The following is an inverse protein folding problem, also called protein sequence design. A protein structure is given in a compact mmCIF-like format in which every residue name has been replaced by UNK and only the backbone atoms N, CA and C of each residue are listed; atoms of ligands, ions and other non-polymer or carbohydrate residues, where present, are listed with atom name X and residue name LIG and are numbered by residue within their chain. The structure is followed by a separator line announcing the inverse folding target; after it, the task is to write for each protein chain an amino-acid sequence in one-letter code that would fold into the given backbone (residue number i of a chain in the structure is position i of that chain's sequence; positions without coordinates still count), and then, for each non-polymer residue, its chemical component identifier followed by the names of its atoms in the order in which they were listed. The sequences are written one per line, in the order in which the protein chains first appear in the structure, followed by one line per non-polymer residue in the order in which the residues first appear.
data_IF_545758574013
#
_entry.id   IF_545758574013
#
_cell.length_a   1.000
_cell.length_b   1.000
_cell.length_c   1.000
_cell.angle_alpha   90.00
_cell.angle_beta   90.00
_cell.angle_gamma   90.00
#
_symmetry.space_group_name_H-M   'P 1'
#
loop_
_entity.id
_entity.type
_entity.pdbx_description
1 polymer ?
#
# COMPACT_ATOMS: atom_id res chain seq x y z
N UNK A 1 2.01 8.29 8.23
CA UNK A 1 3.50 7.75 8.04
C UNK A 1 3.00 8.59 5.80
N UNK A 2 2.16 8.39 5.31
CA UNK A 2 2.06 9.00 4.08
C UNK A 2 2.45 10.57 4.18
N UNK A 3 2.10 11.20 5.32
CA UNK A 3 3.15 12.70 5.65
C UNK A 3 4.20 12.88 5.56
N UNK A 4 4.73 11.93 6.34
CA UNK A 4 6.16 11.85 6.59
C UNK A 4 6.90 11.33 4.80
N UNK A 5 6.29 10.51 4.50
CA UNK A 5 6.96 10.08 2.86
C UNK A 5 7.11 11.53 2.10
N UNK A 6 5.80 12.43 2.20
CA UNK A 6 5.91 13.61 1.24
C UNK A 6 6.91 14.56 1.46
N UNK A 7 6.74 14.77 2.96
CA UNK A 7 7.36 16.02 3.39
C UNK A 7 9.06 15.47 3.09
N UNK A 8 9.69 14.35 3.38
CA UNK A 8 10.92 13.78 3.23
C UNK A 8 11.24 13.78 2.03
N UNK A 9 10.62 14.16 0.60
CA UNK A 9 10.82 13.91 -0.70
C UNK A 9 11.43 15.10 -0.75
N UNK A 10 11.35 16.40 0.02
CA UNK A 10 11.80 17.79 -0.55
C UNK A 10 11.31 18.50 -2.12
N UNK A 11 10.06 17.79 -2.13
CA UNK A 11 9.38 18.24 -3.65
C UNK A 11 8.04 18.84 -2.82
N UNK A 12 7.46 20.04 -3.76
CA UNK A 12 6.44 20.62 -3.87
C UNK A 12 5.61 19.77 -4.84
N UNK A 13 5.75 19.82 -6.14
CA UNK A 13 5.25 18.88 -7.16
C UNK A 13 5.62 17.77 -7.36
N UNK A 14 4.60 16.99 -8.19
CA UNK A 14 5.18 15.64 -8.77
C UNK A 14 4.75 15.59 -9.77
N UNK A 15 5.34 15.91 -11.05
CA UNK A 15 4.98 15.65 -12.12
C UNK A 15 5.20 14.08 -12.79
N UNK A 16 4.05 14.01 -14.14
CA UNK A 16 3.96 12.15 -14.08
C UNK A 16 3.60 12.76 -15.17
N UNK A 17 3.24 10.87 -16.19
CA UNK A 17 2.43 10.60 -17.17
C UNK A 17 0.86 11.27 -16.81
N UNK A 18 0.37 12.26 -17.79
CA UNK A 18 -1.52 11.76 -17.86
C UNK A 18 -1.85 10.23 -17.85
N UNK A 19 -3.32 10.38 -16.23
CA UNK A 19 -3.84 9.44 -16.17
C UNK A 19 -2.94 8.21 -15.17
N UNK A 20 -1.87 8.63 -14.99
CA UNK A 20 -1.20 7.87 -13.91
C UNK A 20 -1.58 8.65 -12.61
N UNK A 21 -1.65 7.79 -11.69
CA UNK A 21 -1.79 8.07 -9.60
C UNK A 21 -0.56 8.49 -9.07
N UNK A 22 0.31 8.89 -9.79
CA UNK A 22 1.33 9.42 -9.39
C UNK A 22 2.89 8.11 -8.90
N UNK A 23 3.59 8.45 -8.52
CA UNK A 23 5.18 7.64 -8.71
C UNK A 23 5.12 6.63 -7.17
N UNK A 24 3.85 7.09 -6.10
CA UNK A 24 3.86 5.89 -4.73
C UNK A 24 2.62 4.95 -5.25
N UNK A 25 1.55 5.45 -6.08
CA UNK A 25 0.91 4.58 -6.37
C UNK A 25 0.55 3.95 -7.52
N UNK A 26 1.13 4.43 -8.79
CA UNK A 26 0.75 3.36 -10.27
C UNK A 26 2.60 4.28 -10.99
N UNK A 27 3.26 3.14 -11.56
CA UNK A 27 4.65 3.19 -12.60
C UNK A 27 4.14 4.10 -13.72
N UNK A 28 5.11 5.38 -13.85
CA UNK A 28 4.34 6.57 -14.82
C UNK A 28 5.97 6.28 -15.55
N UNK A 29 6.34 6.33 -17.13
CA UNK A 29 7.30 6.78 -17.90
C UNK A 29 7.11 8.20 -18.53
N UNK A 30 7.91 8.70 -18.31
CA UNK A 30 8.49 9.99 -18.66
C UNK A 30 9.77 9.92 -18.99
N UNK A 31 10.04 11.01 -20.34
CA UNK A 31 11.50 10.80 -20.68
C UNK A 31 12.37 12.37 -19.89
N UNK A 32 13.33 12.16 -19.75
CA UNK A 32 14.38 12.42 -18.44
C UNK A 32 14.91 13.48 -19.10
N UNK A 33 14.66 13.81 -19.73
CA UNK A 33 15.15 15.23 -20.52
C UNK A 33 13.92 16.66 -20.64
N UNK A 34 12.79 16.36 -19.82
CA UNK A 34 11.69 16.66 -19.60
C UNK A 34 12.42 17.49 -18.48
N UNK A 35 12.85 17.38 -16.96
CA UNK A 35 13.26 18.27 -16.27
C UNK A 35 13.84 19.52 -16.61
N UNK A 36 14.79 19.50 -17.55
CA UNK A 36 15.62 20.63 -17.73
C UNK A 36 14.29 21.66 -18.26
N UNK A 37 13.40 21.24 -19.06
CA UNK A 37 12.32 22.34 -19.91
C UNK A 37 11.62 23.17 -18.19
N UNK A 38 11.35 21.90 -17.20
CA UNK A 38 10.48 22.25 -16.09
C UNK A 38 11.52 23.23 -15.39
N UNK A 39 12.74 22.91 -15.01
CA UNK A 39 13.59 23.89 -14.80
C UNK A 39 13.72 25.03 -14.92
N UNK A 40 13.65 25.18 -16.17
CA UNK A 40 13.45 26.99 -16.80
C UNK A 40 12.54 27.61 -16.48
N UNK A 41 11.03 26.89 -16.18
CA UNK A 41 10.11 27.70 -15.71
C UNK A 41 10.12 28.78 -14.97
N UNK A 42 9.51 29.65 -14.72
CA UNK A 42 9.69 30.73 -13.51
C UNK A 42 8.54 30.30 -12.28
N UNK A 43 9.71 30.56 -11.45
CA UNK A 43 8.80 29.86 -9.95
C UNK A 43 9.42 28.83 -9.49
N UNK A 44 9.87 27.79 -10.36
CA UNK A 44 10.56 26.46 -10.11
C UNK A 44 12.33 27.13 -9.86
N UNK A 45 12.54 26.35 -8.20
CA UNK A 45 13.48 26.25 -7.60
C UNK A 45 14.74 25.21 -7.98
N UNK A 46 14.34 24.40 -7.85
CA UNK A 46 15.00 23.12 -8.39
C UNK A 46 13.70 22.06 -8.88
N UNK A 47 14.46 21.21 -10.00
CA UNK A 47 13.85 19.85 -10.34
C UNK A 47 14.81 18.78 -10.57
N UNK A 48 14.00 17.46 -10.43
CA UNK A 48 14.80 16.63 -9.99
C UNK A 48 14.31 15.31 -11.05
N UNK A 49 14.71 14.56 -11.73
CA UNK A 49 14.46 13.39 -12.12
C UNK A 49 14.97 12.51 -11.26
N UNK A 50 13.35 11.73 -10.94
CA UNK A 50 13.21 10.43 -9.54
C UNK A 50 12.82 8.67 -10.55
N UNK A 51 13.50 7.56 -10.26
CA UNK A 51 12.31 6.15 -10.40
C UNK A 51 12.30 5.33 -8.97
N UNK A 52 11.05 5.04 -9.33
CA UNK A 52 10.38 4.59 -7.99
C UNK A 52 10.19 3.04 -8.55
N UNK A 53 10.76 1.64 -8.07
CA UNK A 53 10.44 0.27 -8.30
C UNK A 53 10.76 -0.50 -7.16
N UNK A 54 9.64 -1.58 -6.92
CA UNK A 54 10.04 -2.77 -5.32
C UNK A 54 10.64 -3.58 -6.21
N UNK A 55 11.71 -4.16 -5.85
CA UNK A 55 12.14 -5.41 -5.71
C UNK A 55 12.84 -6.23 -4.59
N UNK A 56 13.43 -7.38 -4.87
CA UNK A 56 14.16 -8.20 -3.82
C UNK A 56 15.28 -7.25 -3.37
N UNK A 57 16.29 -7.04 -2.38
CA UNK A 57 17.66 -6.92 -2.01
C UNK A 57 18.30 -7.28 -1.64
N UNK A 58 19.30 -8.23 -1.97
CA UNK A 58 19.92 -9.36 -1.13
C UNK A 58 21.28 -8.46 -0.70
N UNK A 59 21.35 -8.93 0.77
CA UNK A 59 22.75 -9.23 1.46
C UNK A 59 23.36 -10.21 2.26
N UNK A 60 24.28 -10.99 1.43
CA UNK A 60 24.34 -12.14 1.50
C UNK A 60 23.75 -12.96 1.44
N UNK A 61 23.04 -13.67 2.41
CA UNK A 61 22.08 -14.54 2.67
C UNK A 61 20.77 -14.12 2.79
N UNK A 62 20.74 -12.90 3.33
CA UNK A 62 19.72 -12.29 3.61
C UNK A 62 18.95 -11.57 2.54
N UNK A 63 17.67 -11.90 2.54
CA UNK A 63 16.68 -11.07 1.00
C UNK A 63 15.86 -10.47 2.24
N UNK A 64 15.77 -8.73 1.08
CA UNK A 64 14.69 -7.74 1.97
C UNK A 64 13.88 -7.33 0.68
N UNK A 65 12.69 -7.12 0.50
CA UNK A 65 11.45 -6.31 -0.18
C UNK A 65 11.87 -5.06 0.23
N UNK A 66 12.14 -4.29 -0.75
CA UNK A 66 12.36 -3.11 -0.83
C UNK A 66 11.86 -2.27 -1.48
N UNK A 67 11.68 -0.87 -1.57
CA UNK A 67 11.67 -0.15 -2.66
C UNK A 67 12.62 0.57 -2.99
N UNK A 68 13.23 0.44 -4.31
CA UNK A 68 14.51 0.93 -4.69
C UNK A 68 13.99 2.45 -5.51
N UNK A 69 14.70 3.87 -4.95
CA UNK A 69 14.47 4.85 -5.52
C UNK A 69 15.59 5.67 -6.10
N UNK A 70 15.49 5.60 -7.26
CA UNK A 70 16.95 6.82 -7.95
C UNK A 70 16.48 7.70 -7.99
N UNK A 71 17.68 8.40 -7.73
CA UNK A 71 17.56 9.82 -6.74
C UNK A 71 19.12 10.52 -7.52
N UNK A 72 18.85 11.82 -8.09
CA UNK A 72 20.14 12.59 -8.17
C UNK A 72 20.36 13.65 -6.92
N UNK A 73 22.05 13.17 -6.60
CA UNK A 73 22.22 13.74 -5.34
C UNK A 73 22.57 15.52 -4.93
N UNK A 74 21.62 15.73 -4.29
CA UNK A 74 21.20 16.91 -3.88
C UNK A 74 20.00 17.86 -4.13
N UNK A 75 19.34 16.58 -5.30
CA UNK A 75 18.01 17.53 -5.67
C UNK A 75 17.07 16.90 -4.84
N UNK A 76 15.76 17.02 -4.87
CA UNK A 76 14.56 17.08 -4.73
C UNK A 76 14.32 15.25 -4.84
N UNK A 77 13.74 14.60 -3.69
CA UNK A 77 13.81 13.20 -3.73
C UNK A 77 15.00 12.70 -2.95
N UNK A 78 16.22 13.45 -2.89
CA UNK A 78 17.31 12.88 -1.79
C UNK A 78 16.60 12.37 -0.16
N UNK A 79 16.85 11.48 0.20
CA UNK A 79 16.17 11.32 1.99
C UNK A 79 16.62 13.09 2.32
N UNK A 80 15.78 13.73 3.37
CA UNK A 80 16.42 14.40 4.56
C UNK A 80 17.08 14.05 6.28
N UNK A 81 16.44 12.73 6.10
CA UNK A 81 16.89 12.18 7.50
C UNK A 81 18.15 10.86 6.99
N UNK A 82 19.54 10.92 7.07
CA UNK A 82 20.52 10.76 7.33
C UNK A 82 20.61 10.44 8.89
N UNK A 83 20.47 8.84 9.11
CA UNK A 83 21.09 8.93 10.56
C UNK A 83 22.56 8.52 10.46
N UNK A 84 22.88 7.86 10.03
CA UNK A 84 24.18 7.39 10.25
C UNK A 84 25.29 7.49 8.77
N UNK A 85 26.63 7.61 8.30
CA UNK A 85 26.99 7.57 6.91
C UNK A 85 27.06 8.94 6.62
N UNK A 86 27.36 8.95 5.16
CA UNK A 86 27.02 10.06 4.30
C UNK A 86 25.91 9.87 2.81
N UNK A 87 26.03 11.50 2.33
CA UNK A 87 24.84 11.10 1.36
C UNK A 87 25.55 10.60 0.43
N UNK A 88 24.53 10.15 -0.79
CA UNK A 88 25.44 9.71 -2.11
C UNK A 88 26.40 10.70 -2.61
N UNK A 89 27.09 10.24 -2.66
CA UNK A 89 28.86 11.07 -3.66
C UNK A 89 29.44 10.46 -4.93
N UNK A 90 28.89 9.46 -5.49
CA UNK A 90 29.38 8.85 -6.75
C UNK A 90 28.33 8.53 -7.43
N UNK A 91 28.32 8.63 -9.09
CA UNK A 91 27.18 8.65 -9.66
C UNK A 91 26.92 6.50 -10.06
N UNK A 92 27.47 6.57 -9.44
CA UNK A 92 27.27 4.45 -9.30
C UNK A 92 27.56 3.80 -8.58
N UNK A 93 26.47 2.81 -8.26
CA UNK A 93 27.87 1.77 -6.98
C UNK A 93 27.04 2.11 -5.06
N UNK A 94 27.16 3.06 -4.87
CA UNK A 94 26.62 3.62 -3.88
C UNK A 94 24.78 3.68 -3.62
N UNK A 95 24.64 2.97 -2.23
CA UNK A 95 23.34 3.21 -1.95
C UNK A 95 22.90 3.76 -0.48
N UNK A 96 21.99 4.26 -0.21
CA UNK A 96 21.24 4.98 1.64
C UNK A 96 19.98 3.71 1.52
N UNK A 97 20.23 3.18 2.79
CA UNK A 97 19.14 1.99 2.88
C UNK A 97 18.70 2.36 4.25
N UNK A 98 17.34 2.25 4.55
CA UNK A 98 16.61 3.01 5.79
C UNK A 98 16.60 1.31 6.79
N UNK A 99 17.33 2.40 7.86
CA UNK A 99 17.17 1.25 9.20
C UNK A 99 16.67 -0.06 8.58
N UNK A 100 14.93 -0.30 8.95
CA UNK A 100 14.31 -0.90 8.55
C UNK A 100 14.61 -1.83 7.93
N UNK A 101 15.43 -2.05 7.00
CA UNK A 101 16.54 -3.24 6.22
C UNK A 101 17.04 -4.24 6.54
N UNK A 102 17.38 -3.94 7.60
CA UNK A 102 18.53 -4.24 8.24
C UNK A 102 20.41 -4.16 8.10
N UNK A 103 20.02 -3.71 7.37
CA UNK A 103 21.67 -3.01 6.29
C UNK A 103 22.61 -2.61 7.44
N UNK A 104 23.81 -2.62 7.34
CA UNK A 104 24.36 -1.67 8.15
C UNK A 104 25.24 -1.05 6.93
N UNK A 105 26.50 0.07 7.15
CA UNK A 105 27.39 0.67 6.86
C UNK A 105 28.53 -0.51 6.17
N UNK A 106 28.83 0.12 5.35
CA UNK A 106 29.60 -0.46 4.54
C UNK A 106 29.00 -2.31 3.96
N UNK A 107 27.89 -2.31 4.09
CA UNK A 107 27.51 -3.54 3.88
C UNK A 107 27.33 -3.46 1.79
N UNK A 108 27.17 -4.31 1.38
CA UNK A 108 27.38 -4.77 -0.12
C UNK A 108 26.12 -5.48 -0.12
N UNK A 109 24.81 -4.48 -0.38
CA UNK A 109 23.59 -4.83 -1.45
C UNK A 109 23.63 -5.31 -2.72
N UNK A 110 22.86 -5.97 -3.16
CA UNK A 110 22.68 -6.73 -4.51
C UNK A 110 21.76 -6.84 -5.34
N UNK A 111 21.83 -5.48 -6.01
CA UNK A 111 20.79 -5.14 -6.93
C UNK A 111 20.69 -5.69 -8.18
N UNK A 112 19.99 -6.21 -8.81
CA UNK A 112 20.02 -7.38 -9.97
C UNK A 112 21.44 -7.94 -10.24
N UNK A 113 21.90 -7.10 -10.98
CA UNK A 113 24.24 -7.54 -11.58
C UNK A 113 24.59 -7.13 -10.75
N UNK A 114 24.17 -5.68 -10.15
CA UNK A 114 25.56 -4.84 -9.87
C UNK A 114 25.40 -4.91 -8.04
N UNK A 115 26.49 -4.79 -7.41
CA UNK A 115 26.72 -4.52 -6.00
C UNK A 115 26.87 -3.24 -5.92
N UNK A 116 26.13 -2.45 -4.63
CA UNK A 116 26.07 -1.94 -4.58
C UNK A 116 26.72 -1.25 -2.71
N UNK A 117 27.73 -0.52 -2.44
CA UNK A 117 28.21 -0.57 -0.73
C UNK A 117 26.85 0.65 -0.37
N UNK A 118 26.55 -0.03 1.04
CA UNK A 118 25.83 1.09 1.98
C UNK A 118 26.36 2.16 2.52
N UNK A 119 26.44 3.41 2.39
CA UNK A 119 27.28 4.00 2.62
C UNK A 119 26.33 5.58 3.13
N UNK A 120 25.34 5.37 3.65
CA UNK A 120 24.66 5.78 4.58
C UNK A 120 22.90 4.97 5.12
N UNK A 121 22.69 5.31 6.38
CA UNK A 121 21.55 5.21 6.81
C UNK A 121 20.72 5.77 7.17
N UNK A 122 19.47 6.00 6.56
CA UNK A 122 18.05 6.68 6.60
C UNK A 122 17.49 5.99 7.80
N UNK A 123 16.06 6.90 8.14
CA UNK A 123 15.26 6.29 8.97
C UNK A 123 13.53 7.02 8.81
N UNK A 124 12.97 6.53 8.65
CA UNK A 124 11.23 6.77 8.68
C UNK A 124 11.43 6.78 7.12
N UNK A 125 12.14 6.37 6.04
CA UNK A 125 11.89 6.30 4.61
C UNK A 125 11.25 4.79 4.32
N UNK A 126 9.91 4.68 4.05
CA UNK A 126 9.02 4.00 3.94
C UNK A 126 8.39 4.12 2.97
N UNK A 127 8.21 3.12 1.94
CA UNK A 127 7.24 3.39 1.21
C UNK A 127 5.60 3.17 1.39
N UNK A 128 4.24 3.87 0.73
CA UNK A 128 3.31 3.53 0.89
C UNK A 128 2.96 1.94 1.21
N UNK A 129 3.01 1.01 0.51
CA UNK A 129 3.09 -0.22 1.38
C UNK A 129 3.66 -0.69 2.15
N UNK A 130 4.32 -0.20 3.29
CA UNK A 130 4.85 -0.30 4.39
C UNK A 130 6.64 -1.09 3.54
N UNK A 131 7.23 -1.19 2.62
CA UNK A 131 8.28 -1.72 2.45
C UNK A 131 9.69 -0.14 2.71
N UNK A 132 10.73 -0.80 3.27
CA UNK A 132 11.67 0.09 3.18
C UNK A 132 12.18 0.62 2.24
N UNK A 133 12.77 1.71 2.14
CA UNK A 133 13.10 2.11 0.98
C UNK A 133 14.88 2.13 0.58
N UNK A 134 15.27 2.17 -0.70
CA UNK A 134 16.89 1.71 -0.58
C UNK A 134 17.24 3.01 -2.02
N UNK A 135 17.83 3.99 -1.53
CA UNK A 135 18.31 5.16 -2.13
C UNK A 135 19.36 5.13 -3.84
N UNK A 136 19.39 4.57 -4.55
CA UNK A 136 21.01 4.44 -5.31
C UNK A 136 20.31 5.74 -6.43
N UNK A 137 21.84 6.08 -7.22
CA UNK A 137 21.93 6.98 -8.25
C UNK A 137 20.78 6.46 -9.32
N UNK A 138 20.48 7.65 -9.61
CA UNK A 138 19.54 7.91 -11.15
C UNK A 138 19.32 7.01 -12.04
N UNK A 139 20.98 6.91 -13.09
CA UNK A 139 21.19 6.37 -13.65
C UNK A 139 21.45 4.70 -13.36
N UNK A 140 21.94 4.29 -12.30
CA UNK A 140 21.93 2.80 -11.82
C UNK A 140 20.12 2.35 -11.53
N UNK A 141 19.24 3.07 -11.09
CA UNK A 141 17.84 2.87 -11.18
C UNK A 141 17.60 2.67 -12.24
N UNK A 142 17.64 3.37 -13.09
CA UNK A 142 17.25 3.50 -14.50
C UNK A 142 17.25 2.47 -15.64
N UNK A 143 18.87 1.87 -15.23
CA UNK A 143 19.19 0.95 -15.75
C UNK A 143 18.50 -0.29 -15.24
N UNK A 144 18.39 -0.43 -13.80
CA UNK A 144 17.58 -1.60 -13.34
C UNK A 144 16.84 -1.56 -13.52
N UNK A 145 15.72 -0.64 -13.81
CA UNK A 145 13.97 -0.61 -13.86
C UNK A 145 14.06 -1.27 -15.36
N UNK A 146 14.59 -0.47 -16.55
CA UNK A 146 13.99 -0.28 -17.84
C UNK A 146 15.16 -1.61 -18.44
N UNK A 147 15.54 -1.99 -18.06
CA UNK A 147 16.80 -3.29 -18.23
C UNK A 147 15.81 -4.12 -19.16
N UNK A 148 16.25 -4.05 -20.98
CA UNK A 148 15.83 -5.18 -21.30
C UNK A 148 16.11 -6.20 -21.22
N UNK A 149 15.41 -7.52 -21.57
CA UNK A 149 15.87 -8.61 -21.33
C UNK A 149 17.08 -9.00 -22.53
N UNK A 150 18.02 -9.72 -22.28
CA UNK A 150 19.10 -9.99 -22.81
C UNK A 150 19.27 -10.69 -24.41
N UNK A 151 18.06 -11.19 -24.80
CA UNK A 151 17.41 -11.67 -26.29
C UNK A 151 17.34 -10.45 -26.69
N UNK A 152 16.83 -9.56 -26.39
CA UNK A 152 16.46 -8.27 -26.82
C UNK A 152 17.25 -7.59 -27.24
N UNK A 153 18.14 -7.58 -26.34
CA UNK A 153 19.70 -6.64 -26.43
C UNK A 153 20.64 -7.07 -27.85
N UNK A 154 20.71 -8.15 -27.26
CA UNK A 154 21.26 -8.88 -28.66
C UNK A 154 20.68 -8.99 -30.22
N UNK A 155 19.67 -8.96 -30.47
CA UNK A 155 19.13 -8.90 -31.22
C UNK A 155 18.38 -7.97 -31.75
N UNK A 156 18.70 -6.26 -31.02
CA UNK A 156 18.58 -5.21 -31.85
C UNK A 156 19.98 -4.84 -31.81
N UNK A 157 21.32 -5.22 -31.27
CA UNK A 157 22.48 -5.21 -31.33
C UNK A 157 22.57 -5.93 -33.08
N UNK A 158 22.62 -6.86 -32.90
CA UNK A 158 22.65 -7.80 -34.26
C UNK A 158 22.02 -7.35 -35.04
N UNK A 159 20.82 -6.52 -35.02
CA UNK A 159 20.09 -5.44 -36.27
C UNK A 159 21.23 -4.49 -36.75
N UNK A 160 21.48 -3.77 -35.26
CA UNK A 160 22.21 -2.57 -35.61
C UNK A 160 23.48 -2.52 -36.49
N UNK A 161 24.02 -3.69 -36.36
CA UNK A 161 25.29 -4.27 -36.58
C UNK A 161 24.99 -4.72 -38.21
N UNK A 162 24.36 -5.24 -38.05
CA UNK A 162 24.04 -5.88 -39.64
C UNK A 162 23.67 -4.56 -41.26
N UNK A 163 22.89 -3.37 -39.94
CA UNK A 163 22.75 -2.14 -41.09
C UNK A 163 24.02 -1.31 -41.32
N UNK A 164 23.94 -1.14 -43.19
CA UNK A 164 25.35 -0.38 -43.63
C UNK A 164 25.23 1.25 -43.31
N UNK A 165 24.45 1.49 -42.58
CA UNK A 165 23.73 2.60 -42.38
C UNK A 165 24.70 2.97 -41.17
N UNK A 166 24.83 2.02 -40.42
CA UNK A 166 25.27 2.43 -38.93
C UNK A 166 26.58 1.72 -38.55
N UNK A 167 27.19 0.84 -39.49
CA UNK A 167 29.01 -0.17 -39.82
C UNK A 167 28.91 0.49 -41.04
N UNK A 168 29.18 1.98 -40.97
CA UNK A 168 30.40 2.46 -42.34
C UNK A 168 31.71 2.31 -42.14
N UNK A 169 32.57 1.94 -42.63
CA UNK A 169 34.20 2.11 -42.59
C UNK A 169 34.27 3.55 -42.85
N UNK A 170 35.00 4.30 -42.15
CA UNK A 170 35.37 5.68 -42.33
C UNK A 170 34.69 6.64 -41.11
N UNK A 171 33.53 6.17 -40.61
CA UNK A 171 33.52 6.59 -39.31
C UNK A 171 32.97 5.70 -37.93
N UNK A 172 34.63 5.87 -37.56
CA UNK A 172 34.30 4.94 -36.22
C UNK A 172 33.94 5.71 -34.97
N UNK A 173 33.27 4.72 -34.32
CA UNK A 173 32.85 5.11 -32.82
C UNK A 173 31.36 5.32 -33.01
N UNK A 174 30.64 5.12 -34.51
CA UNK A 174 29.37 5.40 -34.79
C UNK A 174 28.47 4.52 -34.15
N UNK A 175 28.78 3.21 -34.88
CA UNK A 175 27.71 1.62 -34.42
C UNK A 175 28.54 2.06 -32.67
N UNK A 176 29.20 2.28 -32.11
CA UNK A 176 29.20 1.80 -30.80
C UNK A 176 28.18 2.96 -29.55
N UNK A 177 28.05 4.27 -30.43
CA UNK A 177 27.21 5.20 -29.73
C UNK A 177 25.82 5.13 -30.03
N UNK A 178 25.39 4.23 -31.37
CA UNK A 178 24.29 3.87 -31.97
C UNK A 178 23.93 2.66 -30.43
N UNK A 179 24.73 1.78 -30.42
CA UNK A 179 24.59 0.48 -29.46
C UNK A 179 24.67 0.94 -27.94
N UNK A 180 25.62 2.16 -27.58
CA UNK A 180 25.18 2.73 -26.48
C UNK A 180 23.85 3.50 -25.93
N UNK A 181 22.87 3.98 -27.07
CA UNK A 181 21.89 4.43 -27.00
C UNK A 181 21.17 3.69 -27.00
N UNK A 182 20.78 2.61 -27.38
CA UNK A 182 20.26 1.48 -27.55
C UNK A 182 20.44 0.87 -26.01
N UNK A 183 21.44 0.90 -25.53
CA UNK A 183 21.23 0.07 -24.06
C UNK A 183 20.96 1.16 -22.93
N UNK A 184 21.14 2.68 -22.87
CA UNK A 184 20.61 3.97 -22.18
C UNK A 184 19.17 4.20 -21.67
N UNK A 185 19.02 3.85 -20.70
CA UNK A 185 17.59 4.03 -20.77
C UNK A 185 17.06 5.63 -20.24
N UNK A 186 16.40 6.26 -21.00
CA UNK A 186 15.79 7.55 -20.99
C UNK A 186 14.88 7.96 -20.08
N UNK A 187 14.75 6.97 -19.71
CA UNK A 187 12.66 7.03 -18.69
C UNK A 187 12.83 6.80 -17.32
N UNK A 188 11.96 7.82 -16.69
CA UNK A 188 12.44 8.02 -15.50
C UNK A 188 10.62 8.14 -15.11
N UNK A 189 10.35 8.28 -13.62
CA UNK A 189 8.75 7.81 -12.96
C UNK A 189 8.05 8.73 -13.36
N UNK A 190 9.13 10.15 -12.38
CA UNK A 190 8.61 10.99 -11.94
C UNK A 190 9.39 12.15 -12.28
N UNK A 191 9.01 13.42 -12.66
CA UNK A 191 10.21 14.58 -12.19
C UNK A 191 9.51 15.31 -11.00
N UNK A 192 10.10 15.60 -10.16
CA UNK A 192 10.19 16.53 -8.67
C UNK A 192 10.62 17.93 -8.68
N UNK A 193 9.79 18.66 -8.25
CA UNK A 193 9.50 19.90 -8.24
C UNK A 193 9.73 20.72 -6.71
N UNK A 194 10.54 21.23 -6.76
CA UNK A 194 10.66 22.84 -5.58
C UNK A 194 10.13 23.50 -6.38
N UNK A 195 9.42 24.22 -5.45
CA UNK A 195 8.58 25.84 -5.93
C UNK A 195 9.80 26.42 -5.07
N UNK A 196 9.94 27.92 -6.19
CA UNK A 196 10.63 28.86 -5.21
C UNK A 196 10.07 29.47 -3.93
N UNK A 197 10.27 30.20 -3.20
CA UNK A 197 10.16 31.12 -1.98
C UNK A 197 9.32 32.31 -2.63
N UNK A 198 8.14 32.38 -2.43
CA UNK A 198 7.16 33.32 -2.76
C UNK A 198 6.27 33.34 -4.01
N UNK A 199 6.43 31.91 -4.74
CA UNK A 199 5.56 31.16 -5.86
C UNK A 199 4.41 30.37 -5.12
N UNK A 200 3.03 30.35 -5.37
CA UNK A 200 2.55 29.69 -4.55
C UNK A 200 2.71 28.08 -6.10
N UNK A 201 2.64 27.51 -5.39
CA UNK A 201 2.72 25.72 -5.93
C UNK A 201 1.66 25.73 -7.05
N UNK A 202 0.34 26.40 -6.85
CA UNK A 202 -0.69 25.89 -8.17
C UNK A 202 -0.16 27.01 -9.35
N UNK A 203 0.46 28.09 -9.27
CA UNK A 203 0.82 29.11 -10.22
C UNK A 203 1.86 28.26 -11.29
N UNK A 204 2.75 27.10 -10.27
CA UNK A 204 3.80 26.59 -11.03
C UNK A 204 3.41 25.51 -12.01
N UNK A 205 2.28 24.72 -10.92
CA UNK A 205 1.82 23.89 -11.74
C UNK A 205 1.26 23.82 -13.26
N UNK A 206 0.26 24.98 -13.15
CA UNK A 206 -0.54 25.47 -14.21
C UNK A 206 0.21 25.19 -15.26
N UNK A 207 1.22 26.12 -15.61
CA UNK A 207 2.16 25.62 -16.99
C UNK A 207 2.98 25.06 -17.36
N UNK A 208 2.75 23.38 -16.17
CA UNK A 208 3.30 22.23 -16.48
C UNK A 208 1.88 21.48 -17.39
N UNK A 209 1.19 21.67 -16.17
CA UNK A 209 -0.35 21.21 -17.00
C UNK A 209 -0.52 21.25 -18.76
N UNK A 210 -0.33 22.27 -19.48
CA UNK A 210 -0.95 22.79 -20.36
C UNK A 210 0.95 21.63 -21.23
N UNK A 211 1.62 20.82 -21.01
CA UNK A 211 2.27 20.27 -22.19
C UNK A 211 1.50 18.90 -21.56
N UNK A 212 1.02 18.56 -22.91
CA UNK A 212 0.30 17.66 -23.43
C UNK A 212 1.28 16.26 -22.69
N UNK A 213 0.09 15.17 -22.24
CA UNK A 213 0.63 14.32 -21.63
C UNK A 213 1.25 14.00 -20.35
N UNK A 214 1.53 15.21 -19.91
CA UNK A 214 2.07 15.42 -17.71
C UNK A 214 0.16 15.94 -16.60
N UNK A 215 0.38 15.04 -16.49
CA UNK A 215 -0.48 15.69 -14.97
C UNK A 215 0.79 16.18 -13.65
N UNK A 216 -0.01 17.16 -13.00
CA UNK A 216 0.74 17.77 -11.77
C UNK A 216 -0.06 17.55 -10.82
N UNK A 217 0.51 16.78 -9.87
CA UNK A 217 0.20 16.59 -8.44
C UNK A 217 0.81 17.80 -7.53
N UNK A 218 0.59 18.35 -6.84
CA UNK A 218 0.99 19.35 -5.26
C UNK A 218 0.68 18.03 -4.24
N UNK A 219 1.01 18.36 -2.80
CA UNK A 219 1.34 17.89 -1.59
C UNK A 219 -0.13 17.18 -1.37
N UNK A 220 -1.06 18.32 -1.31
CA UNK A 220 -2.54 17.74 -0.99
C UNK A 220 -3.30 16.41 -2.14
N UNK A 221 -3.01 16.81 -3.20
CA UNK A 221 -3.38 15.75 -4.25
C UNK A 221 -2.74 14.54 -3.99
N UNK A 222 -1.44 14.25 -3.92
CA UNK A 222 -0.67 13.01 -3.67
C UNK A 222 -1.08 12.72 -2.55
N UNK A 223 -0.97 13.37 -1.25
CA UNK A 223 -1.39 12.67 -0.11
C UNK A 223 -3.12 12.16 -0.15
N UNK A 224 -3.87 13.07 -0.68
CA UNK A 224 -5.42 12.19 -1.57
C UNK A 224 -5.14 11.06 -2.02
N UNK A 225 -3.95 10.75 -2.96
CA UNK A 225 -3.73 9.67 -3.65
C UNK A 225 -3.51 8.44 -2.74
N UNK A 226 -2.34 8.93 -1.71
CA UNK A 226 -2.04 7.75 -0.61
C UNK A 226 -2.72 7.66 -0.14
N UNK A 227 -3.80 8.30 0.26
CA UNK A 227 -4.50 7.87 1.91
C UNK A 227 -5.97 7.43 1.60
N UNK A 228 -6.62 8.01 0.29
CA UNK A 228 -8.09 7.84 -0.33
C UNK A 228 -7.70 6.55 -1.45
N UNK A 229 -7.13 6.28 -2.04
CA UNK A 229 -6.81 5.28 -2.82
C UNK A 229 -5.90 3.84 -2.46
N UNK A 230 -5.34 4.19 -2.29
CA UNK A 230 -4.31 3.13 -1.52
C UNK A 230 -4.81 1.88 -0.22
N UNK A 231 -5.59 2.82 0.73
CA UNK A 231 -6.08 2.58 1.84
C UNK A 231 -7.83 2.17 1.39
N UNK A 232 -8.51 2.90 0.63
CA UNK A 232 -9.48 2.48 0.21
C UNK A 232 -9.96 1.01 -0.70
N UNK A 233 -9.00 0.71 -1.29
CA UNK A 233 -8.78 -0.36 -2.47
C UNK A 233 -8.71 -1.85 -1.23
N UNK A 234 -7.36 -1.56 -0.10
CA UNK A 234 -7.39 -2.35 0.59
C UNK A 234 -8.89 -2.26 1.94
N UNK A 235 -9.20 -1.51 2.45
CA UNK A 235 -10.31 -1.09 3.04
C UNK A 235 -11.78 -1.53 2.64
N UNK A 236 -11.86 -1.56 1.03
CA UNK A 236 -13.00 -2.39 0.37
C UNK A 236 -12.80 -3.97 0.38
N UNK A 237 -12.11 -4.43 0.13
CA UNK A 237 -11.21 -5.93 0.35
C UNK A 237 -11.55 -6.37 2.14
N UNK A 238 -10.90 -5.60 2.59
CA UNK A 238 -11.32 -6.36 3.88
C UNK A 238 -12.57 -5.86 4.65
N UNK A 239 -13.65 -4.96 4.12
CA UNK A 239 -14.98 -5.04 3.93
C UNK A 239 -15.91 -6.41 3.97
N UNK A 240 -15.50 -6.56 2.47
CA UNK A 240 -16.16 -7.45 1.46
C UNK A 240 -15.69 -9.29 2.59
N UNK A 241 -14.46 -9.40 3.38
CA UNK A 241 -14.22 -10.33 4.04
C UNK A 241 -15.05 -10.44 5.17
N UNK A 242 -15.69 -8.92 6.16
CA UNK A 242 -16.30 -8.82 7.48
C UNK A 242 -18.03 -8.87 6.82
N UNK A 243 -17.83 -8.80 6.15
CA UNK A 243 -19.72 -9.10 5.32
C UNK A 243 -19.69 -10.66 5.24
N UNK A 244 -18.72 -11.30 4.62
CA UNK A 244 -19.08 -12.84 4.58
C UNK A 244 -19.08 -13.51 6.01
N UNK A 245 -18.00 -12.81 6.80
CA UNK A 245 -17.62 -13.19 8.00
C UNK A 245 -18.64 -13.16 9.11
N UNK A 246 -19.39 -11.83 9.11
CA UNK A 246 -20.73 -11.40 9.95
C UNK A 246 -21.80 -12.82 9.32
N UNK A 247 -21.48 -12.84 7.87
CA UNK A 247 -23.08 -13.86 7.32
C UNK A 247 -23.02 -15.22 8.16
N UNK A 248 -21.31 -15.69 8.20
CA UNK A 248 -20.69 -16.87 8.24
C UNK A 248 -21.75 -17.06 9.51
N UNK A 249 -21.13 -16.07 10.88
CA UNK A 249 -21.33 -15.86 12.10
C UNK A 249 -22.77 -15.85 12.86
N UNK A 250 -23.36 -15.19 11.74
CA UNK A 250 -25.23 -14.73 11.98
C UNK A 250 -25.23 -16.65 11.72
N UNK A 251 -25.42 -17.11 10.80
CA UNK A 251 -25.59 -18.79 10.80
C UNK A 251 -25.13 -19.70 11.81
N UNK A 252 -24.03 -19.49 12.24
CA UNK A 252 -23.47 -20.52 13.82
C UNK A 252 -24.40 -19.69 14.83
N UNK A 253 -24.84 -18.39 15.65
CA UNK A 253 -25.38 -18.02 16.22
C UNK A 253 -26.95 -18.27 16.06
N UNK A 254 -27.48 -18.12 14.90
CA UNK A 254 -28.91 -18.94 14.77
C UNK A 254 -28.73 -20.52 15.00
N UNK A 255 -28.10 -21.28 14.37
CA UNK A 255 -28.13 -22.31 14.87
C UNK A 255 -27.60 -22.83 16.28
N UNK A 256 -27.08 -22.25 16.69
CA UNK A 256 -27.03 -22.03 18.65
C UNK A 256 -27.63 -22.15 19.43
N UNK A 257 -28.72 -20.88 18.91
CA UNK A 257 -30.06 -20.10 19.27
C UNK A 257 -30.97 -22.01 19.29
N UNK A 258 -31.11 -22.17 18.20
CA UNK A 258 -32.03 -22.88 17.61
C UNK A 258 -31.86 -23.72 18.30
N UNK A 259 -30.63 -24.37 18.58
CA UNK A 259 -30.51 -25.89 18.77
C UNK A 259 -30.71 -25.69 20.78
N UNK A 260 -30.14 -24.86 21.49
CA UNK A 260 -30.33 -24.75 23.10
C UNK A 260 -31.64 -24.31 22.83
N UNK A 261 -32.75 -23.32 22.30
CA UNK A 261 -34.72 -23.85 22.19
C UNK A 261 -34.96 -24.68 22.42
N UNK A 262 -34.45 -25.88 21.07
CA UNK A 262 -35.15 -26.96 20.91
C UNK A 262 -34.81 -27.86 22.22
N UNK A 263 -33.86 -27.63 22.69
CA UNK A 263 -33.17 -28.38 24.15
C UNK A 263 -34.43 -28.10 25.27
N UNK A 264 -34.71 -26.97 25.48
CA UNK A 264 -35.74 -26.26 26.16
C UNK A 264 -37.07 -26.50 26.56
N UNK A 265 -37.67 -26.85 25.02
CA UNK A 265 -38.45 -26.97 24.48
C UNK A 265 -40.18 -27.24 25.10
N UNK A 266 -39.89 -28.17 25.95
CA UNK A 266 -40.39 -29.14 26.93
C UNK A 266 -40.69 -27.74 28.44
N UNK A 267 -39.93 -26.88 28.49
CA UNK A 267 -40.19 -26.07 29.21
C UNK A 267 -41.08 -24.85 29.18
N UNK A 268 -40.76 -24.71 27.53
CA UNK A 268 -41.77 -23.38 26.91
C UNK A 268 -42.47 -24.01 26.83
N UNK A 269 -43.07 -24.68 26.52
CA UNK A 269 -44.39 -25.84 26.44
C UNK A 269 -44.71 -25.61 28.07
N UNK A 270 -44.58 -25.95 28.85
CA UNK A 270 -44.90 -25.97 30.26
C UNK A 270 -45.41 -24.41 30.77
N UNK A 271 -44.41 -23.64 30.31
CA UNK A 271 -44.68 -21.55 30.60
C UNK A 271 -46.17 -21.35 29.80
N UNK A 272 -46.12 -22.28 28.41
CA UNK A 272 -47.60 -21.38 27.55
C UNK A 272 -48.42 -22.28 27.89
N UNK A 273 -48.80 -23.50 28.86
CA UNK A 273 -49.95 -24.09 29.68
C UNK A 273 -50.07 -23.26 30.95
N UNK A 274 -49.18 -22.46 31.30
CA UNK A 274 -49.43 -22.15 32.92
C UNK A 274 -50.28 -20.49 32.29
N UNK A 275 -50.15 -20.04 31.09
CA UNK A 275 -50.84 -18.87 30.68
C UNK A 275 -49.77 -17.53 30.29
N UNK A 276 -48.39 -18.36 30.28
CA UNK A 276 -47.52 -17.01 30.27
C UNK A 276 -47.37 -16.79 28.59
N UNK A 277 -47.65 -15.32 27.97
CA UNK A 277 -47.53 -14.50 26.93
C UNK A 277 -46.68 -14.73 26.14
N UNK A 278 -46.63 -15.36 24.89
CA UNK A 278 -45.50 -15.19 23.40
C UNK A 278 -44.84 -14.19 23.63
N UNK A 279 -44.68 -12.57 24.08
CA UNK A 279 -43.77 -11.70 24.33
C UNK A 279 -42.81 -11.94 25.45
N UNK A 280 -43.30 -12.48 26.51
CA UNK A 280 -42.11 -12.99 27.70
C UNK A 280 -41.32 -13.91 27.14
N UNK A 281 -41.88 -15.00 26.63
CA UNK A 281 -40.83 -16.14 25.76
C UNK A 281 -39.99 -15.35 24.74
N UNK A 282 -40.51 -14.84 23.89
CA UNK A 282 -39.45 -13.80 23.01
C UNK A 282 -38.38 -13.12 23.60
N UNK A 283 -38.78 -12.95 24.45
CA UNK A 283 -37.93 -11.32 25.38
C UNK A 283 -36.88 -12.33 26.27
N UNK A 284 -37.44 -13.79 26.57
CA UNK A 284 -36.35 -14.83 26.97
C UNK A 284 -34.96 -14.71 26.18
N UNK A 285 -35.99 -15.20 25.00
CA UNK A 285 -34.63 -16.16 24.07
C UNK A 285 -33.93 -15.09 23.57
N UNK A 286 -34.37 -13.84 23.15
CA UNK A 286 -33.47 -12.36 23.17
C UNK A 286 -33.20 -12.13 23.87
N UNK A 287 -32.96 -11.85 25.06
CA UNK A 287 -31.78 -11.74 26.07
C UNK A 287 -31.03 -12.54 26.30
N UNK A 288 -31.35 -14.47 26.04
CA UNK A 288 -30.44 -15.22 26.11
C UNK A 288 -29.16 -15.23 24.51
N UNK A 289 -29.69 -14.52 23.47
CA UNK A 289 -28.82 -14.23 22.33
C UNK A 289 -28.33 -13.00 21.96
N UNK A 290 -28.77 -11.89 23.32
CA UNK A 290 -27.96 -10.79 23.43
C UNK A 290 -27.23 -11.14 24.53
N UNK A 291 -27.42 -12.04 25.62
CA UNK A 291 -26.08 -12.21 26.22
C UNK A 291 -25.47 -12.78 25.73
N UNK A 292 -25.25 -13.58 25.06
CA UNK A 292 -24.28 -14.67 24.22
C UNK A 292 -23.58 -13.08 23.43
N UNK A 293 -23.83 -12.36 22.86
CA UNK A 293 -22.89 -11.95 21.88
C UNK A 293 -22.24 -10.80 22.61
N UNK A 294 -22.76 -11.01 23.77
CA UNK A 294 -22.10 -9.72 24.85
C UNK A 294 -21.05 -10.59 25.34
N UNK A 295 -20.97 -11.22 25.83
CA UNK A 295 -20.04 -12.08 26.52
C UNK A 295 -19.18 -12.62 25.21
N UNK A 296 -19.38 -13.29 23.81
CA UNK A 296 -19.13 -13.22 22.46
C UNK A 296 -18.00 -12.26 22.00
N UNK A 297 -18.39 -11.12 22.42
CA UNK A 297 -17.83 -9.47 21.82
C UNK A 297 -16.61 -9.18 22.86
N UNK A 298 -16.97 -9.24 24.52
CA UNK A 298 -15.65 -8.93 25.20
C UNK A 298 -14.42 -10.32 25.03
N UNK A 299 -15.19 -11.40 24.98
CA UNK A 299 -13.96 -12.53 25.04
C UNK A 299 -13.23 -12.50 23.41
N UNK A 300 -13.84 -12.00 22.30
CA UNK A 300 -13.22 -11.21 20.91
C UNK A 300 -11.96 -10.27 20.91
N UNK A 301 -12.69 -9.47 21.96
CA UNK A 301 -12.13 -7.91 22.14
C UNK A 301 -10.79 -8.46 22.98
N UNK A 302 -11.05 -9.14 23.64
CA UNK A 302 -9.68 -9.26 24.78
C UNK A 302 -8.52 -10.39 23.88
N UNK A 303 -9.12 -11.00 23.33
CA UNK A 303 -8.31 -11.90 22.23
C UNK A 303 -7.44 -10.91 21.40
N UNK A 304 -8.42 -9.68 20.31
CA UNK A 304 -7.82 -9.15 19.72
C UNK A 304 -6.86 -8.01 20.00
N UNK A 305 -6.91 -7.63 21.70
CA UNK A 305 -5.91 -6.91 21.91
C UNK A 305 -4.81 -7.62 22.42
N UNK A 306 -4.81 -8.97 22.78
CA UNK A 306 -3.26 -9.93 23.26
C UNK A 306 -2.72 -10.21 21.89
N UNK A 307 -3.05 -10.06 20.53
CA UNK A 307 -2.82 -10.40 19.88
C UNK A 307 -2.53 -9.03 18.78
N UNK A 308 -2.84 -8.33 18.94
CA UNK A 308 -3.03 -6.83 18.38
C UNK A 308 -0.83 -6.28 18.59
N UNK A 309 0.15 -6.69 19.13
CA UNK A 309 1.49 -6.42 18.55
C UNK A 309 2.09 -7.64 18.17
N UNK A 310 1.64 -8.89 17.93
CA UNK A 310 2.31 -10.00 17.15
C UNK A 310 1.90 -9.39 15.58
N UNK A 311 1.07 -8.74 15.18
CA UNK A 311 1.00 -8.83 13.56
C UNK A 311 1.95 -7.94 13.18
N UNK A 312 2.42 -8.01 12.20
CA UNK A 312 3.05 -7.58 11.51
C UNK A 312 3.13 -6.48 10.83
N UNK A 313 1.98 -5.49 10.45
CA UNK A 313 1.67 -4.26 10.79
C UNK A 313 0.99 -3.84 12.08
N UNK A 314 1.32 -2.48 12.29
CA UNK A 314 0.92 -1.76 13.28
C UNK A 314 -0.74 -1.63 13.17
N UNK A 315 -1.74 -2.35 14.19
CA UNK A 315 -2.94 -2.24 14.41
C UNK A 315 -3.57 -1.04 15.54
N UNK A 316 -4.31 -0.31 15.11
CA UNK A 316 -4.99 0.64 15.99
C UNK A 316 -6.37 0.20 16.27
N UNK A 317 -6.53 -0.18 17.40
CA UNK A 317 -7.95 -0.28 18.01
C UNK A 317 -7.91 0.93 18.65
N UNK A 318 -9.30 1.38 17.56
CA UNK A 318 -10.08 2.81 18.44
C UNK A 318 -11.09 2.12 19.06
N UNK A 319 -11.41 3.18 20.07
CA UNK A 319 -12.56 3.03 20.98
C UNK A 319 -14.08 3.31 19.78
N UNK A 320 -13.92 4.03 19.12
CA UNK A 320 -14.96 3.92 18.05
C UNK A 320 -15.52 2.97 17.43
N UNK A 321 -14.64 2.30 16.59
CA UNK A 321 -14.94 0.55 16.14
C UNK A 321 -14.76 -0.49 16.79
N UNK A 322 -14.53 -0.05 18.19
CA UNK A 322 -15.31 -1.70 19.36
C UNK A 322 -16.47 -1.10 19.23
N UNK A 323 -16.86 0.07 19.42
CA UNK A 323 -18.21 0.61 20.00
C UNK A 323 -19.40 -0.10 18.28
N UNK A 324 -18.64 0.32 17.65
CA UNK A 324 -19.42 0.02 15.69
C UNK A 324 -19.85 -1.48 15.80
N UNK A 325 -18.60 -2.08 16.18
CA UNK A 325 -18.59 -3.70 16.42
C UNK A 325 -19.19 -4.43 17.30
N UNK A 326 -19.63 -4.19 18.14
CA UNK A 326 -20.54 -4.39 19.67
C UNK A 326 -21.91 -4.26 18.89
N UNK A 327 -22.20 -2.80 18.10
CA UNK A 327 -23.44 -2.67 17.77
C UNK A 327 -23.68 -4.06 16.67
N UNK A 328 -23.01 -3.90 15.86
CA UNK A 328 -23.39 -4.88 14.69
C UNK A 328 -23.68 -6.45 15.33
N UNK A 329 -22.60 -6.90 16.29
CA UNK A 329 -22.89 -8.01 16.86
C UNK A 329 -23.83 -8.15 17.59
N UNK A 330 -24.74 -7.35 18.43
CA UNK A 330 -25.78 -7.51 18.93
C UNK A 330 -26.66 -7.09 17.97
N UNK A 331 -26.89 -6.51 16.96
CA UNK A 331 -27.99 -6.91 15.65
C UNK A 331 -27.89 -7.99 14.77
N UNK A 332 -26.55 -8.86 14.90
CA UNK A 332 -26.63 -9.93 14.21
C UNK A 332 -27.45 -11.02 15.57
N UNK A 333 -27.30 -10.80 16.75
CA UNK A 333 -27.87 -11.46 17.74
C UNK A 333 -29.55 -11.74 17.77
N UNK A 334 -29.56 -10.31 17.80
CA UNK A 334 -31.21 -10.22 17.60
C UNK A 334 -31.82 -10.26 15.99
N UNK A 335 -31.29 -10.66 15.07
CA UNK A 335 -31.99 -11.02 13.98
C UNK A 335 -31.74 -12.18 13.84
N UNK A 336 -30.16 -13.42 14.56
CA UNK A 336 -30.77 -14.79 14.76
C UNK A 336 -31.76 -15.02 15.59
N UNK A 337 -31.59 -14.57 16.26
CA UNK A 337 -32.96 -15.04 17.71
C UNK A 337 -34.36 -15.05 16.83
N UNK A 338 -34.62 -14.44 15.61
CA UNK A 338 -35.82 -14.47 15.74
C UNK A 338 -36.55 -15.34 15.01
N UNK A 339 -35.50 -15.83 14.47
CA UNK A 339 -35.79 -17.72 13.82
C UNK A 339 -35.91 -18.59 14.65
N UNK A 340 -35.36 -18.47 16.11
CA UNK A 340 -35.88 -19.26 16.91
C UNK A 340 -37.10 -18.93 17.59
N UNK A 341 -36.89 -17.80 17.92
CA UNK A 341 -38.36 -17.37 18.48
C UNK A 341 -39.58 -18.02 17.60
N UNK A 342 -39.53 -17.40 16.30
CA UNK A 342 -40.81 -17.71 15.29
C UNK A 342 -41.06 -19.12 16.05
N UNK A 343 -40.08 -20.28 15.55
CA UNK A 343 -40.26 -21.64 16.09
C UNK A 343 -40.74 -21.96 17.40
N UNK A 344 -40.18 -21.64 18.57
CA UNK A 344 -40.53 -21.18 19.78
C UNK A 344 -41.78 -21.26 19.86
N UNK A 345 -42.42 -19.61 19.33
CA UNK A 345 -43.92 -19.45 19.70
C UNK A 345 -44.76 -20.46 19.14
N UNK A 346 -44.50 -20.85 18.06
CA UNK A 346 -45.44 -22.12 17.00
C UNK A 346 -45.67 -23.37 17.56
N UNK A 347 -44.85 -23.72 18.67
CA UNK A 347 -44.88 -25.19 19.06
C UNK A 347 -46.03 -25.47 20.09
N UNK A 348 -46.80 -26.50 19.68
CA UNK A 348 -48.05 -26.81 20.37
C UNK A 348 -47.80 -27.35 21.63
N UNK A 349 -48.07 -26.94 22.73
CA UNK A 349 -48.23 -27.56 24.44
C UNK A 349 -48.56 -29.08 24.67
N UNK A 350 -48.80 -29.28 23.67
CA UNK A 350 -49.68 -30.79 23.97
C UNK A 350 -49.12 -31.77 22.97
N UNK A 351 -48.62 -31.64 21.99
CA UNK A 351 -47.84 -32.04 20.94
C UNK A 351 -46.17 -32.17 21.85
N UNK A 352 -45.87 -31.45 22.49
CA UNK A 352 -44.32 -31.59 23.12
C UNK A 352 -44.23 -32.29 24.51
N UNK A 353 -45.71 -32.09 25.12
CA UNK A 353 -45.58 -32.59 26.55
C UNK A 353 -45.60 -34.58 26.21
N UNK A 354 -46.65 -34.66 25.53
CA UNK A 354 -47.40 -36.24 24.88
C UNK A 354 -46.25 -37.25 24.15
N UNK A 355 -44.92 -36.78 23.47
CA UNK A 355 -44.12 -37.35 22.60
C UNK A 355 -43.42 -37.62 23.70
#
# INVERSE_FOLDING_TARGET
DAQALLSNSGADLWVVQQGTQGPYAESSSLRDDLVHGIEGMPGVALAANVTYFNMQVRCGDTEVRAMVVGIEPGKPGSPSHLVAGRPLSRSHYEALADVRTGFALGDRIRLRRHDYEVVGLTRRMVSSGGDPMVFIPLKDAQQAQFLKDNDAIVNERARSAANPAFNRPGVPGLLEAVVASQTSSHQVNAVLVQVRDGFAAAQVAEPIRRWKHLQVYDRAGMEEILVAKLIATSAKQIGMFLVILSIVSAAIVAFIIYTMTMGKIREIAVLKLIGTRNSTIASMILQQALGLGLIGFFVGKLAATLWAPIFPKYVLLLPRDALTGLGVVLLICALASTLAIRIAIKVDPAEAIGG
#
